data_IF_988884616145
#
_entry.id   IF_988884616145
#
_cell.length_a   1.000
_cell.length_b   1.000
_cell.length_c   1.000
_cell.angle_alpha   90.00
_cell.angle_beta   90.00
_cell.angle_gamma   90.00
#
_symmetry.space_group_name_H-M   'P 1'
#
loop_
_entity.id
_entity.type
_entity.pdbx_description
1 polymer ?
#
# COMPACT_ATOMS: atom_id res chain seq x y z
N UNK A 1 -22.58 8.85 16.86
CA UNK A 1 -21.58 7.51 16.29
C UNK A 1 -20.71 8.15 15.41
N UNK A 2 -19.43 7.06 15.70
CA UNK A 2 -18.01 7.37 14.92
C UNK A 2 -18.54 7.52 13.19
N UNK A 3 -18.14 7.74 12.78
CA UNK A 3 -17.81 7.83 11.26
C UNK A 3 -18.24 6.20 10.48
N UNK A 4 -16.74 5.42 11.21
CA UNK A 4 -16.76 4.32 10.71
C UNK A 4 -18.25 3.34 10.99
N UNK A 5 -18.70 3.77 12.24
CA UNK A 5 -20.32 2.73 12.46
C UNK A 5 -21.21 3.44 11.58
N UNK A 6 -21.38 4.57 11.23
CA UNK A 6 -22.19 4.92 10.09
C UNK A 6 -21.87 4.10 8.58
N UNK A 7 -20.82 4.27 8.26
CA UNK A 7 -20.18 3.40 7.27
C UNK A 7 -20.27 2.13 7.07
N UNK A 8 -20.25 1.09 8.25
CA UNK A 8 -20.64 -0.30 8.34
C UNK A 8 -22.15 0.05 8.26
N UNK A 9 -22.96 0.26 8.89
CA UNK A 9 -24.64 0.37 9.07
C UNK A 9 -24.85 0.61 7.58
N UNK A 10 -24.48 1.72 7.02
CA UNK A 10 -24.99 2.16 5.35
C UNK A 10 -24.44 0.56 4.62
N UNK A 11 -23.37 0.15 4.49
CA UNK A 11 -22.96 -0.35 3.62
C UNK A 11 -23.43 -2.09 3.75
N UNK A 12 -24.04 -2.32 4.92
CA UNK A 12 -24.38 -3.48 5.27
C UNK A 12 -25.87 -3.28 4.90
N UNK A 13 -26.67 -2.30 4.99
CA UNK A 13 -28.10 -2.21 4.65
C UNK A 13 -28.43 -2.60 3.06
N UNK A 14 -27.08 -1.72 2.34
CA UNK A 14 -26.92 -1.67 0.33
C UNK A 14 -26.92 -2.78 0.14
N UNK A 15 -25.81 -3.79 0.81
CA UNK A 15 -25.87 -5.29 0.75
C UNK A 15 -26.85 -6.05 0.74
N UNK A 16 -27.51 -5.68 2.06
CA UNK A 16 -28.32 -6.87 2.23
C UNK A 16 -30.04 -6.52 1.53
N UNK A 17 -30.13 -5.18 1.42
CA UNK A 17 -31.36 -5.01 0.53
C UNK A 17 -30.88 -4.54 -0.93
N UNK A 18 -30.02 -4.93 -1.65
CA UNK A 18 -29.76 -4.75 -2.66
C UNK A 18 -30.70 -5.73 -4.15
N UNK A 19 -31.01 -4.06 -4.77
CA UNK A 19 -32.10 -5.23 -5.18
C UNK A 19 -31.64 -5.56 -6.79
N UNK A 20 -30.23 -5.68 -7.07
CA UNK A 20 -28.83 -6.08 -8.48
C UNK A 20 -28.94 -7.35 -8.46
N UNK A 21 -29.01 -8.32 -9.02
CA UNK A 21 -28.80 -9.79 -9.08
C UNK A 21 -27.18 -9.36 -8.90
N UNK A 22 -26.35 -10.38 -8.20
CA UNK A 22 -24.83 -10.28 -8.42
C UNK A 22 -24.75 -11.89 -7.48
N UNK A 23 -23.42 -12.24 -7.95
CA UNK A 23 -23.52 -13.55 -7.33
C UNK A 23 -22.05 -13.99 -6.28
N UNK A 24 -21.28 -12.82 -6.62
CA UNK A 24 -20.31 -12.49 -5.37
C UNK A 24 -20.03 -11.15 -4.99
N UNK A 25 -20.05 -10.89 -3.57
CA UNK A 25 -19.36 -9.61 -3.00
C UNK A 25 -17.85 -9.52 -2.76
N UNK A 26 -17.29 -8.64 -4.05
CA UNK A 26 -15.93 -8.39 -3.87
C UNK A 26 -15.95 -7.09 -3.36
N UNK A 27 -14.49 -7.18 -2.59
CA UNK A 27 -14.80 -5.94 -1.94
C UNK A 27 -12.58 -6.00 -1.52
N UNK A 28 -12.54 -4.53 -2.12
CA UNK A 28 -10.69 -4.20 -1.85
C UNK A 28 -10.70 -4.20 -0.41
N UNK A 29 -11.25 -4.24 0.58
CA UNK A 29 -10.99 -4.20 1.82
C UNK A 29 -11.88 -4.71 2.90
N UNK A 30 -11.61 -5.40 4.02
CA UNK A 30 -13.30 -5.94 4.83
C UNK A 30 -13.43 -4.72 5.70
N UNK A 31 -12.89 -3.22 5.81
CA UNK A 31 -14.13 -2.20 6.50
C UNK A 31 -15.06 -1.83 5.77
N UNK A 32 -15.99 -1.58 6.65
CA UNK A 32 -17.42 -1.12 6.79
C UNK A 32 -18.08 -2.70 5.96
N UNK A 33 -17.80 -3.61 6.21
CA UNK A 33 -18.17 -4.81 5.20
C UNK A 33 -18.45 -6.04 6.52
N UNK A 34 -17.87 -5.50 7.71
CA UNK A 34 -17.58 -6.30 8.76
C UNK A 34 -18.99 -7.26 9.23
N UNK A 35 -20.20 -6.29 9.44
CA UNK A 35 -21.32 -7.17 9.74
C UNK A 35 -21.53 -8.40 8.71
N UNK A 36 -21.84 -7.78 7.71
CA UNK A 36 -21.98 -8.82 6.03
C UNK A 36 -20.98 -9.95 6.48
N UNK A 37 -20.07 -9.64 7.27
CA UNK A 37 -18.87 -11.24 6.68
C UNK A 37 -19.22 -12.08 8.03
N UNK A 38 -19.54 -11.40 9.20
CA UNK A 38 -20.33 -12.09 10.59
C UNK A 38 -21.82 -13.15 10.18
N UNK A 39 -22.28 -12.51 9.49
CA UNK A 39 -23.10 -12.99 8.71
C UNK A 39 -23.71 -13.96 7.81
N UNK A 40 -22.01 -13.73 7.02
CA UNK A 40 -21.85 -14.70 5.93
C UNK A 40 -21.22 -15.86 6.72
N UNK A 41 -20.37 -15.57 7.99
CA UNK A 41 -20.03 -16.72 9.11
C UNK A 41 -20.94 -17.59 9.57
N UNK A 42 -21.94 -17.14 10.24
CA UNK A 42 -23.28 -17.58 10.18
C UNK A 42 -24.16 -18.46 9.48
N UNK A 43 -23.89 -18.74 8.15
CA UNK A 43 -25.22 -18.83 7.22
C UNK A 43 -26.00 -17.67 6.81
N UNK A 44 -26.59 -16.69 7.19
CA UNK A 44 -27.42 -15.72 7.30
C UNK A 44 -27.33 -15.24 6.23
N UNK A 45 -25.85 -15.13 5.33
CA UNK A 45 -25.61 -14.34 4.22
C UNK A 45 -25.34 -15.34 3.35
N UNK A 46 -25.53 -15.76 2.44
CA UNK A 46 -25.45 -17.20 1.23
C UNK A 46 -24.33 -16.54 0.17
N UNK A 47 -24.20 -15.26 -0.20
CA UNK A 47 -23.16 -15.31 -1.42
C UNK A 47 -21.57 -15.21 -0.77
N UNK A 48 -21.18 -15.77 -1.75
CA UNK A 48 -19.64 -16.20 -1.15
C UNK A 48 -19.02 -14.27 -1.13
N UNK A 49 -17.81 -14.35 -0.42
CA UNK A 49 -17.20 -12.84 -0.16
C UNK A 49 -15.82 -13.07 -0.65
N UNK A 50 -15.57 -12.59 -1.22
CA UNK A 50 -14.02 -12.34 -1.53
C UNK A 50 -13.33 -10.64 -1.44
N UNK A 51 -12.05 -10.70 -1.01
CA UNK A 51 -11.45 -9.96 -0.26
C UNK A 51 -10.29 -9.34 -0.74
N UNK A 52 -9.85 -8.30 -0.89
CA UNK A 52 -8.20 -7.99 -1.00
C UNK A 52 -7.65 -7.80 0.72
N UNK A 53 -6.59 -8.66 1.19
CA UNK A 53 -5.96 -8.68 2.09
C UNK A 53 -4.72 -7.97 2.49
N UNK A 54 -4.70 -7.08 2.77
CA UNK A 54 -3.10 -6.22 2.62
C UNK A 54 -2.42 -6.53 3.50
N UNK A 55 -2.53 -7.17 4.60
CA UNK A 55 -1.68 -7.55 5.45
C UNK A 55 -1.75 -9.08 6.09
N UNK A 56 -0.81 -9.73 6.33
CA UNK A 56 -1.14 -11.25 6.89
C UNK A 56 -2.48 -11.16 7.63
N UNK A 57 -2.95 -12.19 7.96
CA UNK A 57 -3.76 -12.78 9.26
C UNK A 57 -2.94 -12.57 10.62
N UNK A 58 -3.05 -12.30 11.37
CA UNK A 58 -2.45 -12.08 12.89
C UNK A 58 -3.38 -12.86 14.09
N UNK A 59 -2.65 -13.50 14.91
CA UNK A 59 -3.42 -13.54 16.05
C UNK A 59 -3.98 -12.21 17.16
N UNK A 60 -4.86 -12.44 17.41
CA UNK A 60 -5.65 -11.77 18.20
C UNK A 60 -4.92 -11.64 20.30
N UNK A 61 -5.11 -10.61 20.40
CA UNK A 61 -4.70 -10.19 22.28
C UNK A 61 -5.69 -11.12 22.90
N UNK A 62 -6.09 -11.90 23.74
CA UNK A 62 -6.69 -12.36 24.25
C UNK A 62 -7.86 -13.39 23.91
N UNK A 63 -8.03 -14.78 24.62
CA UNK A 63 -9.01 -15.29 24.44
C UNK A 63 -10.63 -15.31 23.26
N UNK A 64 -11.84 -14.31 23.74
CA UNK A 64 -12.11 -13.97 23.77
C UNK A 64 -11.92 -13.07 22.10
N UNK A 65 -11.14 -12.25 21.77
CA UNK A 65 -10.85 -11.79 20.96
C UNK A 65 -10.62 -12.38 19.32
N UNK A 66 -9.84 -13.40 19.58
CA UNK A 66 -9.21 -14.54 19.13
C UNK A 66 -10.39 -15.82 18.92
N UNK A 67 -11.59 -15.73 19.08
CA UNK A 67 -12.40 -16.63 18.82
C UNK A 67 -13.69 -15.69 17.92
N UNK A 68 -13.60 -14.42 18.16
CA UNK A 68 -14.37 -13.46 17.35
C UNK A 68 -13.61 -13.34 16.16
N UNK A 69 -11.89 -13.35 16.04
CA UNK A 69 -11.22 -13.19 14.98
C UNK A 69 -11.36 -14.44 14.19
N UNK A 70 -11.39 -15.36 14.64
CA UNK A 70 -11.55 -16.82 13.93
C UNK A 70 -12.98 -17.18 13.13
N UNK A 71 -14.00 -16.45 13.62
CA UNK A 71 -15.54 -16.06 13.47
C UNK A 71 -15.29 -15.29 12.47
N UNK A 72 -14.85 -14.77 12.44
CA UNK A 72 -14.47 -13.11 11.24
C UNK A 72 -14.39 -13.96 9.72
N UNK A 73 -12.94 -14.83 10.21
CA UNK A 73 -12.22 -15.23 8.75
C UNK A 73 -13.15 -16.32 8.38
N UNK A 74 -13.94 -16.79 9.54
CA UNK A 74 -14.68 -18.29 8.32
C UNK A 74 -15.61 -17.63 7.86
N UNK A 75 -16.30 -16.35 7.62
CA UNK A 75 -17.10 -15.58 6.80
C UNK A 75 -16.56 -15.24 5.35
N UNK A 76 -15.09 -14.88 5.61
CA UNK A 76 -14.31 -14.89 4.00
C UNK A 76 -14.02 -16.07 3.35
N UNK A 77 -14.98 -16.24 1.47
CA UNK A 77 -14.46 -17.65 1.09
C UNK A 77 -13.24 -17.48 0.25
N UNK A 78 -12.44 -16.31 0.11
CA UNK A 78 -11.35 -15.75 -0.66
C UNK A 78 -10.87 -14.70 -0.31
N UNK A 79 -9.54 -14.67 0.37
CA UNK A 79 -8.11 -13.61 0.42
C UNK A 79 -7.10 -13.64 -0.39
N UNK A 80 -7.02 -12.12 -1.23
CA UNK A 80 -6.25 -11.70 -2.13
C UNK A 80 -5.15 -11.33 -1.43
N UNK A 81 -3.95 -12.00 -1.24
CA UNK A 81 -2.91 -11.16 -0.88
C UNK A 81 -1.76 -10.93 -1.58
N UNK A 82 -0.55 -10.06 -1.30
CA UNK A 82 0.25 -9.25 -2.24
C UNK A 82 1.45 -10.53 -2.63
N UNK A 83 1.72 -11.15 -1.29
CA UNK A 83 3.18 -12.31 -1.34
C UNK A 83 2.52 -13.40 -1.05
N UNK A 84 3.21 -14.34 -1.09
CA UNK A 84 3.84 -15.66 -0.69
C UNK A 84 4.02 -15.86 1.13
N UNK A 85 4.49 -14.42 1.47
CA UNK A 85 5.33 -14.45 2.98
C UNK A 85 4.16 -13.88 3.30
N UNK A 86 3.33 -13.19 2.91
CA UNK A 86 2.06 -12.80 3.67
C UNK A 86 1.37 -14.00 3.98
N UNK A 87 0.80 -14.99 2.77
CA UNK A 87 0.06 -15.85 2.71
C UNK A 87 0.79 -17.21 3.77
N UNK A 88 2.20 -17.25 3.65
CA UNK A 88 2.42 -18.19 4.90
C UNK A 88 2.76 -17.58 6.24
N UNK A 89 2.94 -16.24 6.60
CA UNK A 89 2.46 -15.57 7.91
C UNK A 89 0.70 -16.21 8.04
N UNK A 90 -0.54 -15.76 7.65
CA UNK A 90 -1.36 -16.14 7.50
C UNK A 90 -1.52 -17.60 7.81
N UNK A 91 -1.00 -18.68 7.54
CA UNK A 91 -1.28 -19.73 7.74
C UNK A 91 -1.31 -20.73 9.20
N UNK A 92 -0.03 -20.05 9.57
CA UNK A 92 0.63 -19.91 10.88
C UNK A 92 -0.40 -19.53 12.27
N UNK A 93 -1.53 -18.57 11.62
CA UNK A 93 -2.71 -18.31 12.57
C UNK A 93 -3.84 -19.74 12.65
N UNK A 94 -3.64 -20.51 11.56
CA UNK A 94 -4.77 -21.50 11.39
C UNK A 94 -6.61 -20.79 11.46
N UNK A 95 -6.46 -19.52 11.27
CA UNK A 95 -7.88 -18.90 10.94
C UNK A 95 -8.22 -19.04 9.57
N UNK A 96 -7.34 -18.90 8.66
CA UNK A 96 -8.05 -19.11 7.49
C UNK A 96 -6.72 -20.92 7.08
N UNK A 97 -8.05 -21.47 6.44
CA UNK A 97 -6.97 -22.82 5.67
C UNK A 97 -6.84 -22.44 3.98
N UNK A 98 -5.72 -22.82 3.44
CA UNK A 98 -4.85 -22.35 2.45
C UNK A 98 -5.74 -22.19 1.38
N UNK A 99 -6.75 -23.50 0.76
CA UNK A 99 -7.35 -22.95 0.14
C UNK A 99 -8.13 -21.42 -0.13
N UNK A 100 -8.28 -20.84 0.85
CA UNK A 100 -8.95 -19.58 0.57
C UNK A 100 -7.97 -18.57 0.32
N UNK A 101 -6.97 -18.35 0.35
CA UNK A 101 -6.06 -17.70 0.27
C UNK A 101 -5.19 -17.91 -1.10
N UNK A 102 -4.96 -16.72 -1.46
CA UNK A 102 -4.61 -16.75 -3.18
C UNK A 102 -3.48 -15.37 -3.00
N UNK A 103 -2.21 -15.70 -3.90
CA UNK A 103 -1.63 -14.75 -4.63
C UNK A 103 -2.43 -13.73 -5.36
N UNK A 104 -2.07 -12.93 -5.27
CA UNK A 104 -2.46 -11.80 -6.25
C UNK A 104 -1.27 -10.69 -6.50
N UNK A 105 -1.00 -10.33 -7.68
CA UNK A 105 0.11 -9.60 -8.09
C UNK A 105 -0.47 -8.32 -8.29
N UNK A 106 -0.50 -7.33 -7.61
CA UNK A 106 -0.05 -5.86 -7.98
C UNK A 106 0.55 -5.57 -8.83
N UNK A 107 -0.39 -5.24 -10.22
CA UNK A 107 0.24 -5.01 -11.45
C UNK A 107 -0.26 -3.26 -11.95
N UNK A 108 0.45 -2.36 -12.57
CA UNK A 108 0.33 -1.08 -13.06
C UNK A 108 -0.58 -1.01 -14.23
N UNK A 109 -1.03 0.08 -14.57
CA UNK A 109 -2.35 0.14 -15.92
C UNK A 109 -1.41 0.87 -16.67
N UNK A 110 -0.44 0.12 -17.09
CA UNK A 110 0.27 -0.16 -18.64
C UNK A 110 -0.44 0.77 -19.64
N UNK A 111 -1.82 0.41 -20.05
CA UNK A 111 -2.30 1.98 -21.14
C UNK A 111 -2.03 3.08 -20.51
N UNK A 112 -2.23 3.43 -19.07
CA UNK A 112 -2.11 5.36 -18.48
C UNK A 112 -0.91 5.82 -18.63
N UNK A 113 0.16 4.63 -18.16
CA UNK A 113 1.41 5.07 -18.17
C UNK A 113 2.17 5.27 -19.55
N UNK A 114 1.48 4.34 -20.90
CA UNK A 114 1.77 4.34 -22.08
C UNK A 114 1.49 5.43 -22.49
N UNK A 115 0.52 5.75 -22.40
CA UNK A 115 -0.32 6.99 -22.66
C UNK A 115 0.28 8.62 -22.32
N UNK A 116 0.81 8.26 -21.19
CA UNK A 116 1.79 9.18 -20.26
C UNK A 116 2.77 9.85 -21.33
N UNK A 117 3.37 8.41 -21.44
CA UNK A 117 4.95 8.22 -21.83
C UNK A 117 4.89 9.09 -23.41
N UNK A 118 3.65 8.56 -23.88
CA UNK A 118 3.57 9.32 -25.35
C UNK A 118 3.45 10.84 -25.57
N UNK A 119 3.32 11.70 -24.40
CA UNK A 119 2.95 13.03 -24.34
C UNK A 119 3.92 13.47 -24.08
N UNK A 120 5.20 12.84 -23.47
CA UNK A 120 6.56 13.23 -23.19
C UNK A 120 7.84 12.35 -24.24
N UNK A 121 7.72 12.91 -25.35
CA UNK A 121 8.68 11.94 -26.05
C UNK A 121 10.08 12.44 -25.81
N UNK A 122 10.21 13.97 -25.68
CA UNK A 122 11.12 14.63 -25.12
C UNK A 122 11.78 14.51 -23.67
N UNK A 123 11.40 13.79 -22.89
CA UNK A 123 11.69 14.05 -21.25
C UNK A 123 13.18 13.75 -20.94
N UNK A 124 13.53 14.67 -20.71
CA UNK A 124 15.17 14.09 -19.58
C UNK A 124 15.15 14.29 -17.94
N UNK A 125 14.90 12.93 -17.93
CA UNK A 125 15.26 12.33 -16.66
C UNK A 125 16.26 13.15 -15.83
N UNK A 126 15.94 13.56 -14.75
CA UNK A 126 16.92 14.20 -13.84
C UNK A 126 16.92 14.24 -11.92
N UNK A 127 17.30 13.87 -11.34
CA UNK A 127 17.42 13.80 -9.83
C UNK A 127 16.53 12.57 -9.29
N UNK A 128 16.38 12.76 -8.20
CA UNK A 128 15.57 11.93 -7.40
C UNK A 128 14.32 12.49 -7.18
N UNK A 129 13.34 10.99 -6.88
CA UNK A 129 11.71 11.75 -6.15
C UNK A 129 11.45 10.51 -5.25
N UNK A 130 10.93 11.25 -3.53
CA UNK A 130 10.07 10.10 -3.36
C UNK A 130 8.78 10.44 -3.11
N UNK A 131 7.92 9.56 -3.46
CA UNK A 131 6.15 9.53 -3.30
C UNK A 131 5.97 8.80 -2.08
N UNK A 132 4.45 9.67 -2.00
CA UNK A 132 3.61 8.50 -0.99
C UNK A 132 3.32 9.01 0.20
N UNK A 133 2.39 8.29 1.02
CA UNK A 133 1.21 8.73 2.34
C UNK A 133 1.41 8.23 3.44
N UNK A 134 2.17 6.45 3.07
CA UNK A 134 1.93 5.25 4.49
C UNK A 134 3.24 4.99 4.53
N UNK A 135 3.72 5.02 6.18
CA UNK A 135 4.33 5.01 6.40
C UNK A 135 5.92 5.04 5.72
N UNK A 136 5.99 6.50 5.54
CA UNK A 136 7.59 7.28 4.57
C UNK A 136 8.44 7.69 5.92
N UNK A 137 9.92 6.79 5.87
CA UNK A 137 10.71 7.25 6.89
C UNK A 137 11.37 8.01 6.37
N UNK A 138 11.05 9.80 6.41
CA UNK A 138 11.40 10.89 6.00
C UNK A 138 12.55 11.32 6.85
N UNK A 139 12.93 10.95 7.73
CA UNK A 139 14.01 10.97 8.84
C UNK A 139 15.36 10.14 8.42
N UNK A 140 15.38 9.22 7.31
CA UNK A 140 16.31 8.47 7.15
C UNK A 140 16.42 9.16 5.72
N UNK A 141 15.90 9.30 5.23
CA UNK A 141 15.84 9.93 3.66
C UNK A 141 16.42 11.36 3.57
N UNK A 142 15.92 11.96 4.73
CA UNK A 142 16.81 13.35 4.99
C UNK A 142 18.03 13.75 4.80
N UNK A 143 18.17 12.45 5.69
CA UNK A 143 19.85 12.30 6.18
C UNK A 143 20.93 11.96 5.28
N UNK A 144 20.13 10.68 4.15
CA UNK A 144 20.66 10.14 3.70
C UNK A 144 21.15 11.53 2.36
N UNK A 145 20.28 11.91 2.03
CA UNK A 145 20.15 13.02 1.19
C UNK A 145 20.98 14.00 1.11
N UNK A 146 20.75 14.98 2.63
CA UNK A 146 21.53 15.59 2.88
C UNK A 146 23.27 15.71 2.63
N UNK A 147 23.30 14.40 2.81
CA UNK A 147 24.76 14.15 2.95
C UNK A 147 25.41 13.97 1.27
N UNK A 148 24.49 13.10 0.52
CA UNK A 148 24.99 13.48 -0.98
C UNK A 148 24.82 14.57 -1.70
N UNK A 149 24.35 15.97 -1.69
CA UNK A 149 23.56 16.87 -2.29
C UNK A 149 23.36 16.93 -3.37
N UNK A 150 22.76 15.58 -3.69
CA UNK A 150 21.80 15.18 -4.81
C UNK A 150 20.40 15.91 -4.50
N UNK A 151 19.96 15.99 -5.63
CA UNK A 151 18.06 16.82 -5.84
C UNK A 151 17.51 16.17 -5.21
N UNK A 152 16.58 16.16 -4.35
CA UNK A 152 15.80 15.46 -3.83
C UNK A 152 14.51 15.89 -3.99
N UNK A 153 13.59 15.42 -4.69
CA UNK A 153 11.82 16.01 -4.72
C UNK A 153 11.18 14.74 -3.56
N UNK A 154 10.53 15.66 -2.14
CA UNK A 154 9.71 14.70 -1.76
C UNK A 154 8.34 15.46 -2.26
N UNK A 155 7.19 14.23 -2.30
CA UNK A 155 5.82 14.58 -2.68
C UNK A 155 5.16 13.61 -1.67
N UNK A 156 4.59 13.98 -0.52
CA UNK A 156 4.24 13.64 1.11
C UNK A 156 2.88 14.42 1.60
N UNK A 157 2.07 13.68 1.87
CA UNK A 157 0.78 14.21 2.79
C UNK A 157 1.53 14.74 3.59
N UNK A 158 0.23 15.53 4.13
CA UNK A 158 0.42 15.95 5.64
C UNK A 158 1.15 15.61 6.70
N UNK A 159 -0.19 14.46 6.81
CA UNK A 159 -0.46 13.56 7.78
C UNK A 159 -0.84 12.25 6.97
N UNK A 160 -0.64 11.33 7.50
CA UNK A 160 -1.25 9.60 7.71
C UNK A 160 -1.40 9.07 8.24
N UNK A 161 -2.52 7.86 8.73
CA UNK A 161 -2.77 7.69 10.43
C UNK A 161 -2.49 8.46 11.41
N UNK A 162 -1.79 7.88 12.10
CA UNK A 162 -0.34 8.47 13.25
C UNK A 162 0.27 9.60 12.95
N UNK A 163 1.12 9.45 12.22
CA UNK A 163 2.21 9.99 11.36
C UNK A 163 1.82 11.14 11.17
N UNK A 164 2.60 12.61 11.57
CA UNK A 164 2.26 14.02 11.42
C UNK A 164 3.74 14.01 10.61
N UNK A 165 3.40 13.92 9.16
CA UNK A 165 4.96 14.58 8.43
C UNK A 165 5.41 16.04 8.61
N UNK A 166 4.39 16.52 8.45
CA UNK A 166 5.19 17.76 8.71
C UNK A 166 5.27 18.60 9.69
N UNK A 167 4.91 18.25 10.91
CA UNK A 167 5.30 17.92 12.19
C UNK A 167 7.18 17.65 12.15
N UNK A 168 7.22 16.21 11.44
CA UNK A 168 8.42 15.87 11.40
C UNK A 168 9.70 16.51 10.58
N UNK A 169 9.14 17.01 9.78
CA UNK A 169 9.83 17.64 8.34
C UNK A 169 10.20 19.01 8.80
N UNK A 170 9.21 20.02 9.81
CA UNK A 170 9.54 21.64 10.33
C UNK A 170 10.73 21.18 11.24
N UNK A 171 11.10 19.67 11.86
CA UNK A 171 11.63 19.68 13.08
C UNK A 171 13.72 19.53 12.17
N UNK A 172 13.73 19.80 10.86
CA UNK A 172 14.19 19.46 9.97
C UNK A 172 14.93 20.94 9.24
N UNK A 173 16.58 21.22 9.52
CA UNK A 173 17.14 22.43 8.58
C UNK A 173 17.47 21.83 6.87
N UNK A 174 16.67 21.34 6.35
CA UNK A 174 16.44 20.86 4.95
C UNK A 174 17.66 22.04 4.01
N UNK A 175 18.67 21.07 3.28
CA UNK A 175 19.51 21.83 2.54
C UNK A 175 18.91 22.33 1.13
N UNK A 176 19.17 22.83 0.29
CA UNK A 176 18.62 23.87 -1.00
C UNK A 176 18.35 22.42 -2.07
N UNK A 177 19.35 21.71 -1.56
CA UNK A 177 19.22 20.59 -2.83
C UNK A 177 17.53 19.69 -2.42
N UNK A 178 17.33 19.72 -1.22
CA UNK A 178 15.75 18.85 -0.69
C UNK A 178 14.54 19.89 -0.84
N UNK A 179 13.31 19.76 -1.53
CA UNK A 179 12.30 20.53 -1.91
C UNK A 179 11.16 19.27 -1.73
N UNK A 180 10.60 19.35 -0.89
CA UNK A 180 9.18 18.81 -0.10
C UNK A 180 8.03 19.93 -0.44
N UNK A 181 7.04 18.58 -0.91
CA UNK A 181 5.88 19.33 -1.92
C UNK A 181 4.75 18.16 -1.17
N UNK A 182 3.53 19.35 -0.46
CA UNK A 182 2.68 18.61 0.44
C UNK A 182 1.52 17.87 -1.11
N UNK A 183 1.14 16.87 -1.26
CA UNK A 183 0.16 16.60 -1.94
C UNK A 183 -1.21 16.36 -1.92
N UNK A 184 -1.87 17.12 -0.63
CA UNK A 184 -2.88 17.66 -0.50
C UNK A 184 -3.36 18.84 -1.63
N UNK A 185 -4.39 17.82 -2.82
CA UNK A 185 -4.97 18.83 -4.14
C UNK A 185 -4.43 18.61 -4.95
N UNK A 186 -2.97 17.54 -4.70
CA UNK A 186 -2.61 17.21 -6.22
C UNK A 186 -3.23 16.23 -7.15
N UNK A 187 -3.23 16.72 -8.68
CA UNK A 187 -4.17 15.76 -9.23
C UNK A 187 -2.83 14.41 -9.46
N UNK A 188 -3.50 13.20 -9.70
CA UNK A 188 -2.71 11.95 -9.64
C UNK A 188 -1.42 12.33 -10.85
N UNK A 189 -2.47 13.09 -11.70
CA UNK A 189 -2.12 12.42 -13.45
C UNK A 189 -0.86 13.42 -13.60
N UNK A 190 -1.10 14.90 -12.69
CA UNK A 190 0.17 15.75 -12.98
C UNK A 190 1.30 15.60 -12.03
N UNK A 191 1.19 13.87 -10.71
CA UNK A 191 2.63 14.16 -10.20
C UNK A 191 2.64 12.45 -10.93
N UNK A 192 2.41 11.88 -11.83
CA UNK A 192 2.75 10.88 -12.58
C UNK A 192 3.88 11.75 -13.81
N UNK A 193 3.21 12.76 -13.79
CA UNK A 193 4.17 13.34 -15.10
C UNK A 193 5.26 13.53 -14.03
N UNK A 194 5.28 14.74 -13.28
CA UNK A 194 6.37 14.82 -12.31
C UNK A 194 7.42 13.46 -11.99
N UNK A 195 6.95 12.18 -11.80
CA UNK A 195 7.91 11.41 -11.54
C UNK A 195 8.65 10.64 -12.77
N UNK A 196 7.48 10.33 -13.83
CA UNK A 196 8.30 10.26 -15.33
C UNK A 196 9.50 11.20 -15.55
N UNK A 197 9.86 12.34 -14.85
CA UNK A 197 10.65 13.06 -15.37
C UNK A 197 12.21 12.75 -14.16
N UNK A 198 11.70 12.01 -13.65
CA UNK A 198 13.04 11.51 -12.46
C UNK A 198 14.14 10.71 -12.81
N UNK A 199 15.10 10.59 -12.70
CA UNK A 199 16.68 9.75 -13.41
C UNK A 199 15.84 8.08 -11.68
N UNK A 200 15.63 8.36 -11.17
CA UNK A 200 15.42 7.57 -9.80
C UNK A 200 13.93 8.03 -9.38
N UNK A 201 13.24 6.83 -7.97
CA UNK A 201 12.40 6.57 -7.31
C UNK A 201 12.83 6.15 -5.74
N UNK A 202 13.18 6.45 -5.02
CA UNK A 202 13.26 6.58 -3.52
C UNK A 202 12.20 6.27 -3.48
N UNK A 203 12.37 4.85 -2.49
CA UNK A 203 11.10 4.18 -1.77
C UNK A 203 11.53 3.74 -0.22
N UNK A 204 12.01 5.08 0.84
CA UNK A 204 12.17 5.07 2.10
C UNK A 204 11.21 4.48 2.81
N UNK A 205 11.14 3.58 3.62
CA UNK A 205 9.56 2.95 4.40
C UNK A 205 10.77 3.03 5.62
N UNK A 206 9.10 2.72 6.55
CA UNK A 206 9.57 2.49 7.96
C UNK A 206 9.03 0.92 7.96
N UNK A 207 9.54 0.02 8.95
CA UNK A 207 9.60 -1.38 9.01
C UNK A 207 8.11 -1.44 9.04
N UNK A 208 7.02 -2.42 8.35
CA UNK A 208 5.92 -2.64 8.88
C UNK A 208 5.90 -3.97 8.10
N UNK A 209 4.36 -4.47 8.89
CA UNK A 209 4.48 -6.35 8.31
C UNK A 209 3.79 -6.32 7.13
N UNK A 210 3.64 -5.44 6.17
CA UNK A 210 2.93 -5.54 4.80
C UNK A 210 3.72 -4.75 3.88
N UNK A 211 3.02 -5.01 2.08
CA UNK A 211 3.92 -4.15 1.20
C UNK A 211 3.87 -2.55 1.55
N UNK A 212 4.46 -2.21 2.04
CA UNK A 212 4.59 -0.50 2.23
C UNK A 212 5.35 -0.35 1.17
N UNK A 213 5.05 0.75 0.42
CA UNK A 213 5.95 0.99 -0.92
C UNK A 213 5.59 0.38 -2.09
N UNK A 214 4.62 -0.92 -1.64
CA UNK A 214 4.43 -1.81 -3.41
C UNK A 214 3.97 -0.58 -5.04
N UNK A 215 2.65 0.13 -4.14
CA UNK A 215 2.33 0.98 -5.44
C UNK A 215 3.33 1.95 -6.02
N UNK A 216 4.15 2.72 -5.63
CA UNK A 216 5.44 3.38 -5.87
C UNK A 216 6.24 2.72 -6.69
N UNK A 217 6.60 1.22 -6.23
CA UNK A 217 7.27 0.71 -6.62
C UNK A 217 6.81 0.04 -8.05
N UNK A 218 5.56 -0.60 -8.19
CA UNK A 218 4.64 -0.63 -9.43
C UNK A 218 4.98 0.09 -10.22
N UNK A 219 4.37 1.92 -9.94
CA UNK A 219 4.75 2.92 -10.54
C UNK A 219 6.12 3.15 -11.39
N UNK A 220 7.16 2.86 -10.78
CA UNK A 220 8.58 2.70 -11.31
C UNK A 220 8.60 1.87 -12.48
N UNK A 221 7.91 0.67 -12.10
CA UNK A 221 8.31 -0.35 -12.81
C UNK A 221 7.39 0.03 -14.43
N UNK A 222 6.00 0.61 -14.38
CA UNK A 222 5.46 1.10 -15.60
C UNK A 222 5.77 2.07 -16.10
N UNK A 223 6.68 2.84 -15.41
CA UNK A 223 8.15 3.86 -15.99
C UNK A 223 9.09 4.11 -16.51
N UNK A 224 9.48 2.48 -16.18
CA UNK A 224 11.39 2.07 -16.71
C UNK A 224 12.13 2.73 -15.29
N UNK A 225 12.00 3.38 -14.25
CA UNK A 225 12.77 4.19 -13.71
C UNK A 225 13.51 3.18 -12.84
N UNK A 226 14.31 3.30 -12.34
CA UNK A 226 15.12 2.75 -11.44
C UNK A 226 14.37 2.91 -9.82
N UNK A 227 15.27 2.10 -8.80
CA UNK A 227 14.49 2.42 -7.50
C UNK A 227 15.90 2.34 -6.32
N UNK A 228 15.66 3.42 -5.69
CA UNK A 228 16.41 2.86 -4.08
C UNK A 228 15.07 2.35 -2.84
N UNK A 229 15.46 1.10 -2.71
CA UNK A 229 14.29 0.75 -1.52
C UNK A 229 14.54 0.22 -0.44
N UNK A 230 13.65 0.47 0.45
CA UNK A 230 14.06 -0.07 1.66
C UNK A 230 13.50 -1.27 1.94
N UNK A 231 14.40 -2.50 1.74
CA UNK A 231 14.30 -4.39 1.94
C UNK A 231 13.18 -4.38 2.67
N UNK A 232 11.86 -4.21 2.01
CA UNK A 232 10.81 -5.11 2.39
C UNK A 232 10.53 -6.70 1.82
N UNK A 233 10.63 -7.66 3.24
CA UNK A 233 10.54 -9.06 2.67
C UNK A 233 9.07 -9.30 2.39
N UNK A 234 8.47 -8.50 2.50
CA UNK A 234 6.87 -9.00 2.45
C UNK A 234 6.67 -8.64 0.36
N UNK A 235 7.45 -7.99 0.00
CA UNK A 235 7.89 -7.56 -1.79
C UNK A 235 7.82 -9.09 -2.10
N UNK A 236 7.08 -9.41 -3.44
CA UNK A 236 7.30 -10.46 -4.13
C UNK A 236 8.33 -10.32 -5.61
N UNK A 237 8.90 -9.66 -5.36
CA UNK A 237 9.73 -9.36 -6.31
C UNK A 237 11.29 -9.02 -5.61
N UNK A 238 12.28 -9.25 -5.76
CA UNK A 238 13.47 -9.05 -5.52
C UNK A 238 14.20 -8.27 -6.67
N UNK A 239 14.35 -6.82 -5.81
CA UNK A 239 14.80 -6.06 -6.41
C UNK A 239 16.01 -5.76 -7.47
N UNK A 240 16.94 -6.51 -6.54
CA UNK A 240 18.97 -6.67 -6.73
C UNK A 240 18.85 -7.23 -7.95
N UNK A 241 18.14 -8.81 -7.51
CA UNK A 241 18.25 -9.72 -8.67
C UNK A 241 17.31 -9.26 -9.66
N UNK A 242 16.73 -8.74 -10.04
CA UNK A 242 15.78 -8.59 -11.24
C UNK A 242 16.97 -7.35 -11.71
N UNK A 243 18.01 -6.52 -11.06
CA UNK A 243 18.52 -5.09 -11.77
C UNK A 243 17.61 -4.53 -11.83
N UNK A 244 16.32 -3.98 -11.48
CA UNK A 244 15.55 -2.77 -11.64
C UNK A 244 15.86 -1.53 -10.57
N UNK A 245 16.87 -1.81 -9.69
CA UNK A 245 17.58 -0.68 -8.71
C UNK A 245 18.04 -1.74 -7.82
N UNK A 246 17.96 -1.06 -6.57
CA UNK A 246 19.17 -1.43 -4.53
C UNK A 246 17.98 -1.73 -4.16
N UNK A 247 18.22 -2.47 -3.25
CA UNK A 247 17.94 -2.55 -1.68
C UNK A 247 18.54 -2.01 -0.66
N UNK A 248 18.33 -1.31 0.25
CA UNK A 248 18.67 -0.82 1.48
C UNK A 248 17.91 -1.32 2.81
N UNK A 249 18.51 -1.56 3.87
CA UNK A 249 18.13 -2.08 4.87
C UNK A 249 17.14 -0.73 5.83
N UNK A 250 16.67 -0.82 6.44
CA UNK A 250 15.88 0.17 7.58
C UNK A 250 16.23 1.33 8.41
N UNK A 251 16.38 2.29 7.88
CA UNK A 251 16.94 3.36 8.70
C UNK A 251 18.05 3.09 8.53
N UNK A 252 18.94 2.95 6.99
CA UNK A 252 19.96 3.24 6.51
C UNK A 252 20.25 4.39 5.65
N UNK A 253 21.35 5.32 6.16
CA UNK A 253 21.89 6.37 5.55
C UNK A 253 22.69 6.43 4.65
N UNK A 254 23.31 5.65 4.23
CA UNK A 254 24.65 5.28 3.37
C UNK A 254 24.63 5.21 2.13
#
# INVERSE_FOLDING_TARGET
FSSRLRLMLYATKEILFCKEKYQVLYAPSFRGIEPVIFLRALGLYRKPIVIWHHTAVVNSSGFAREQISRLFYKGIDKMFLFSRKLIQDSLKTRKAPAHKLKLVHWGPDLPFYDHLLAEMPDRKPEGFISTGKENRDVSTLFQAFAATKEKLDLYIAVSCGNINYKNIIDGFTLPDSIHVHYTDGVIPYELAKLVARKSCIVICCLDFPYTVGLTTLVEAFALGIPVICSRNPNFEIDIDKEGIGITVEYGDVQ
#
